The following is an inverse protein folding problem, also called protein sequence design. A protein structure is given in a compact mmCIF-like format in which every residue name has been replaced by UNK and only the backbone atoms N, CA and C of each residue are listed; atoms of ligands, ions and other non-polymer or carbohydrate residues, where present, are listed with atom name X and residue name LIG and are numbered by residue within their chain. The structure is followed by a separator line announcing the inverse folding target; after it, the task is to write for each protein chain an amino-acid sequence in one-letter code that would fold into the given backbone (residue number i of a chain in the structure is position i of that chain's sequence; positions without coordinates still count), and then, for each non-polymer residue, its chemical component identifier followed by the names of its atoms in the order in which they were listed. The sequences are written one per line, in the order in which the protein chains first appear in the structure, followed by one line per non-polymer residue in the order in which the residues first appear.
data_IF_525631130708
#
_entry.id   IF_525631130708
#
_cell.length_a   1.000
_cell.length_b   1.000
_cell.length_c   1.000
_cell.angle_alpha   90.00
_cell.angle_beta   90.00
_cell.angle_gamma   90.00
#
_symmetry.space_group_name_H-M   'P 1'
#
loop_
_entity.id
_entity.type
_entity.pdbx_description
1 polymer ?
#
# COMPACT_ATOMS: atom_id res chain seq x y z
N UNK A 1 -8.28 6.43 20.52
CA UNK A 1 -7.33 5.64 19.96
C UNK A 1 -8.42 4.59 19.41
N UNK A 2 -8.62 4.30 17.87
CA UNK A 2 -9.48 2.75 17.53
C UNK A 2 -8.82 1.71 18.00
N UNK A 3 -9.28 1.03 19.19
CA UNK A 3 -8.84 -0.32 19.73
C UNK A 3 -8.89 -1.33 18.65
N UNK A 4 -8.38 -2.21 18.82
CA UNK A 4 -8.61 -3.23 17.98
C UNK A 4 -10.21 -3.81 18.15
N UNK A 5 -10.05 -4.08 19.75
CA UNK A 5 -11.20 -5.06 20.77
C UNK A 5 -12.25 -4.13 20.22
N UNK A 6 -12.75 -2.78 20.13
CA UNK A 6 -13.54 -1.82 20.10
C UNK A 6 -14.39 -2.35 18.71
N UNK A 7 -13.25 -2.00 17.51
CA UNK A 7 -13.63 -2.32 16.23
C UNK A 7 -13.87 -3.58 15.94
N UNK A 8 -13.74 -4.87 16.82
CA UNK A 8 -14.07 -5.68 16.52
C UNK A 8 -15.62 -6.22 17.00
N UNK A 9 -15.91 -5.74 17.81
CA UNK A 9 -17.22 -6.04 18.88
C UNK A 9 -18.19 -4.53 18.18
N UNK A 10 -18.07 -3.44 17.30
CA UNK A 10 -18.70 -2.39 16.80
C UNK A 10 -19.47 -2.99 16.01
N UNK A 11 -21.17 -2.29 16.37
CA UNK A 11 -22.29 -2.68 15.22
C UNK A 11 -21.90 -2.71 13.98
N UNK A 12 -21.61 -3.28 12.86
CA UNK A 12 -21.57 -2.57 11.46
C UNK A 12 -22.17 -1.86 10.85
N UNK A 13 -23.41 -1.19 11.30
CA UNK A 13 -23.55 -0.20 10.62
C UNK A 13 -23.15 0.93 10.93
N UNK A 14 -23.20 0.88 12.75
CA UNK A 14 -22.62 1.83 13.14
C UNK A 14 -20.96 2.49 12.29
N UNK A 15 -20.16 1.63 12.37
CA UNK A 15 -19.24 1.67 11.45
C UNK A 15 -19.41 2.17 10.33
N UNK A 16 -20.20 1.59 9.29
CA UNK A 16 -20.20 1.91 7.79
C UNK A 16 -20.74 3.36 8.59
N UNK A 17 -21.28 3.92 9.00
CA UNK A 17 -21.42 5.58 9.29
C UNK A 17 -20.80 6.19 9.46
N UNK A 18 -19.70 6.28 10.10
CA UNK A 18 -18.49 6.65 10.71
C UNK A 18 -17.43 6.76 9.47
N UNK A 19 -17.02 5.63 9.07
CA UNK A 19 -16.31 6.04 7.84
C UNK A 19 -16.97 6.10 6.63
N UNK A 20 -18.01 6.78 6.36
CA UNK A 20 -18.83 6.57 5.10
C UNK A 20 -18.31 7.58 4.57
N UNK A 21 -17.42 8.61 4.83
CA UNK A 21 -17.03 9.50 3.70
C UNK A 21 -15.56 8.57 3.01
N UNK A 22 -15.48 7.81 3.24
CA UNK A 22 -14.29 6.79 2.34
C UNK A 22 -15.28 5.97 1.72
N UNK A 23 -14.73 6.23 0.52
CA UNK A 23 -15.20 5.45 -0.84
C UNK A 23 -15.50 4.11 -0.86
N UNK A 24 -16.41 2.94 -0.49
CA UNK A 24 -16.45 1.86 -0.80
C UNK A 24 -16.20 1.65 0.95
N UNK A 25 -17.24 2.16 1.76
CA UNK A 25 -17.14 2.21 3.48
C UNK A 25 -17.84 1.02 3.28
N UNK A 26 -18.52 -0.03 3.37
CA UNK A 26 -19.28 -1.02 3.55
C UNK A 26 -18.51 -2.20 3.90
N UNK A 27 -18.09 -2.13 2.31
CA UNK A 27 -16.50 -3.22 2.33
C UNK A 27 -15.29 -2.93 3.24
N UNK A 28 -14.40 -1.54 3.35
CA UNK A 28 -14.02 -1.36 4.32
C UNK A 28 -14.32 -1.58 5.77
N UNK A 29 -15.44 -1.40 6.30
CA UNK A 29 -16.13 -1.43 7.61
C UNK A 29 -15.80 -3.33 8.03
N UNK A 30 -16.28 -4.03 7.33
CA UNK A 30 -16.09 -5.64 7.05
C UNK A 30 -14.53 -5.97 6.82
N UNK A 31 -13.88 -5.48 6.44
CA UNK A 31 -12.43 -5.77 6.52
C UNK A 31 -12.01 -5.09 7.56
N UNK A 32 -12.22 -3.85 8.08
CA UNK A 32 -11.60 -3.28 9.42
C UNK A 32 -12.23 -4.24 10.50
N UNK A 33 -13.54 -4.85 10.92
CA UNK A 33 -13.61 -5.75 11.77
C UNK A 33 -13.15 -7.00 11.59
N UNK A 34 -12.81 -7.78 10.34
CA UNK A 34 -12.55 -8.84 10.51
C UNK A 34 -10.88 -8.58 10.52
N UNK A 35 -10.04 -8.13 10.18
CA UNK A 35 -8.39 -7.62 10.94
C UNK A 35 -8.49 -6.80 12.13
N UNK A 36 -9.66 -6.66 12.57
CA UNK A 36 -9.62 -6.49 14.68
C UNK A 36 -9.83 -7.80 14.90
N UNK A 37 -10.45 -8.52 14.47
CA UNK A 37 -10.81 -9.61 15.42
C UNK A 37 -9.96 -10.90 14.89
N UNK A 38 -8.79 -10.85 14.05
CA UNK A 38 -7.84 -11.37 14.24
C UNK A 38 -6.80 -10.87 14.76
N UNK A 39 -6.91 -9.09 15.12
CA UNK A 39 -5.42 -9.43 15.97
C UNK A 39 -6.11 -9.33 17.51
N UNK A 40 -7.41 -9.58 17.95
CA UNK A 40 -7.54 -9.91 19.31
C UNK A 40 -7.38 -11.06 20.02
N UNK A 41 -6.95 -11.85 18.75
CA UNK A 41 -7.14 -13.47 18.78
C UNK A 41 -5.20 -13.86 18.83
N UNK A 42 -4.37 -12.86 18.74
CA UNK A 42 -3.09 -12.89 17.69
C UNK A 42 -2.09 -12.14 18.58
N UNK A 43 -1.33 -12.46 19.66
CA UNK A 43 -0.17 -11.28 19.61
C UNK A 43 -0.01 -10.67 18.64
N UNK A 44 0.29 -9.32 18.87
CA UNK A 44 0.46 -8.62 17.25
C UNK A 44 2.45 -8.16 17.54
N UNK A 45 3.17 -8.64 19.06
CA UNK A 45 4.76 -8.82 19.08
C UNK A 45 4.87 -10.38 18.20
N UNK A 46 3.89 -11.29 18.46
CA UNK A 46 4.68 -12.73 17.78
C UNK A 46 4.78 -12.70 16.28
N UNK A 47 3.21 -11.43 15.51
CA UNK A 47 3.34 -11.66 14.61
C UNK A 47 4.74 -10.88 13.90
N UNK A 48 5.09 -10.15 14.74
CA UNK A 48 5.63 -9.02 13.90
C UNK A 48 6.98 -9.87 14.58
N UNK A 49 7.32 -10.70 15.04
CA UNK A 49 8.79 -11.39 15.18
C UNK A 49 8.46 -12.45 14.24
N UNK A 50 7.64 -12.95 13.21
CA UNK A 50 7.65 -13.68 12.06
C UNK A 50 8.73 -13.21 10.63
N UNK A 51 9.53 -13.90 10.22
CA UNK A 51 10.07 -13.43 9.23
C UNK A 51 9.01 -12.70 7.94
N UNK A 52 9.47 -12.01 7.41
CA UNK A 52 8.76 -11.72 6.56
C UNK A 52 7.77 -12.04 5.96
N UNK A 53 8.53 -13.14 4.72
CA UNK A 53 7.64 -13.50 3.61
C UNK A 53 6.69 -14.79 4.57
N UNK A 54 6.58 -15.21 6.04
CA UNK A 54 5.67 -15.66 6.86
C UNK A 54 4.57 -14.78 7.01
N UNK A 55 5.02 -13.63 8.04
CA UNK A 55 4.19 -12.85 7.84
C UNK A 55 3.42 -12.26 6.69
N UNK A 56 3.67 -11.86 5.47
CA UNK A 56 2.86 -11.77 4.59
C UNK A 56 2.16 -12.74 4.21
N UNK A 57 2.55 -14.08 4.38
CA UNK A 57 1.15 -15.38 3.99
C UNK A 57 0.45 -14.90 4.88
N UNK A 58 0.46 -15.01 6.06
CA UNK A 58 -0.41 -14.94 7.27
C UNK A 58 -1.04 -13.32 6.95
N UNK A 59 -0.75 -12.40 6.68
CA UNK A 59 -1.48 -11.33 6.29
C UNK A 59 -2.81 -10.92 4.70
N UNK A 60 -1.91 -12.37 4.15
CA UNK A 60 -2.64 -12.64 2.79
C UNK A 60 -3.75 -13.15 3.09
N UNK A 61 -3.71 -14.35 3.96
CA UNK A 61 -4.77 -14.87 4.40
C UNK A 61 -5.91 -14.31 4.68
N UNK A 62 -6.00 -13.31 5.36
CA UNK A 62 -7.41 -12.29 5.85
C UNK A 62 -8.33 -11.92 4.49
N UNK A 63 -9.51 -12.13 5.05
CA UNK A 63 -10.05 -11.57 3.83
C UNK A 63 -10.35 -10.42 3.95
N UNK A 64 -10.17 -9.72 2.76
CA UNK A 64 -9.90 -8.05 2.42
C UNK A 64 -8.73 -7.45 2.45
N UNK A 65 -7.69 -7.87 2.86
CA UNK A 65 -6.34 -7.93 2.48
C UNK A 65 -5.48 -8.42 1.35
N UNK A 66 -4.90 -7.33 0.46
CA UNK A 66 -4.47 -7.35 -0.45
C UNK A 66 -2.86 -7.13 -0.54
N UNK A 67 -2.17 -7.37 -1.49
CA UNK A 67 -0.90 -7.37 -1.84
C UNK A 67 -0.41 -5.77 -1.16
N UNK A 68 -0.84 -4.97 -1.79
CA UNK A 68 -0.93 -3.04 -1.10
C UNK A 68 -0.87 -3.58 0.31
N UNK A 69 -1.97 -3.67 1.13
CA UNK A 69 -2.38 -3.80 2.14
C UNK A 69 -1.61 -4.50 2.92
N UNK A 70 -0.95 -6.04 2.40
CA UNK A 70 -0.34 -6.57 3.82
C UNK A 70 1.00 -6.25 3.56
N UNK A 71 1.78 -5.53 2.33
CA UNK A 71 3.06 -4.89 2.33
C UNK A 71 2.73 -4.08 2.77
N UNK A 72 2.32 -2.90 2.43
CA UNK A 72 2.05 -1.41 3.85
C UNK A 72 2.25 -2.26 5.29
N UNK A 73 1.46 -3.36 5.66
CA UNK A 73 1.37 -3.48 7.16
C UNK A 73 3.11 -3.50 7.12
N UNK A 74 3.58 -4.59 6.58
CA UNK A 74 4.79 -4.98 6.53
C UNK A 74 5.92 -3.86 7.01
N UNK A 75 6.02 -3.02 5.91
CA UNK A 75 6.68 -1.82 6.01
C UNK A 75 6.08 -0.57 6.81
N UNK A 76 5.55 -0.17 7.88
CA UNK A 76 4.98 0.86 7.94
C UNK A 76 4.62 0.06 9.53
N UNK A 77 4.23 -0.97 10.06
CA UNK A 77 3.93 -0.87 11.19
C UNK A 77 4.71 -2.19 11.75
N UNK A 78 4.84 -3.80 11.29
CA UNK A 78 6.32 -4.46 11.50
C UNK A 78 7.94 -4.15 11.07
N UNK A 79 7.94 -2.81 10.21
CA UNK A 79 8.90 -2.53 10.14
C UNK A 79 9.94 -2.88 9.42
N UNK A 80 9.60 -4.17 8.36
CA UNK A 80 10.31 -4.92 7.11
C UNK A 80 10.35 -4.44 6.17
N UNK A 81 11.24 -4.38 5.59
CA UNK A 81 11.98 -3.97 4.10
C UNK A 81 10.93 -4.88 3.39
N UNK A 82 9.49 -4.23 2.77
CA UNK A 82 9.13 -4.56 1.44
C UNK A 82 8.07 -3.77 0.93
N UNK A 83 8.67 -3.30 -0.58
CA UNK A 83 8.35 -2.37 -1.29
C UNK A 83 6.77 -2.22 -2.03
N UNK A 84 5.69 -1.05 -1.29
CA UNK A 84 4.70 -1.11 -1.76
C UNK A 84 4.80 -0.36 -2.78
N UNK A 85 3.61 -1.40 -4.09
CA UNK A 85 3.21 -0.97 -5.10
C UNK A 85 1.81 -0.48 -4.95
N UNK A 86 1.68 0.58 -4.91
CA UNK A 86 0.17 1.16 -5.46
C UNK A 86 -0.57 2.11 -6.09
N UNK A 87 -1.62 2.53 -6.57
CA UNK A 87 -2.43 2.95 -7.81
C UNK A 87 -1.59 4.30 -8.47
N UNK A 88 -0.77 5.10 -7.07
CA UNK A 88 0.11 5.59 -8.08
C UNK A 88 1.69 5.43 -8.68
N UNK A 89 1.85 4.31 -7.70
CA UNK A 89 3.28 3.78 -8.21
C UNK A 89 3.12 2.93 -9.67
N UNK A 90 1.62 2.58 -9.77
CA UNK A 90 1.29 1.35 -11.16
C UNK A 90 0.88 2.54 -12.20
N UNK A 91 0.41 3.85 -12.06
CA UNK A 91 0.44 4.80 -12.93
C UNK A 91 1.31 5.59 -13.34
N UNK A 92 2.36 6.10 -12.52
CA UNK A 92 3.74 6.14 -12.91
C UNK A 92 4.54 5.75 -13.59
N UNK A 93 4.83 4.60 -13.35
CA UNK A 93 5.32 3.36 -14.01
C UNK A 93 4.81 3.06 -15.06
N UNK A 94 3.74 2.98 -15.38
CA UNK A 94 3.17 3.19 -16.72
C UNK A 94 3.18 4.40 -17.71
N UNK A 95 3.54 5.57 -17.23
CA UNK A 95 3.82 6.80 -17.63
C UNK A 95 4.99 6.82 -18.17
N UNK A 96 5.90 6.04 -17.89
CA UNK A 96 7.64 5.95 -18.45
C UNK A 96 8.17 5.01 -18.62
N UNK A 97 6.81 3.71 -19.23
CA UNK A 97 7.11 2.75 -20.31
C UNK A 97 7.37 1.84 -19.68
N UNK A 98 7.25 1.77 -18.03
CA UNK A 98 7.34 0.32 -17.16
C UNK A 98 6.39 -0.14 -16.82
N UNK A 99 5.96 -1.26 -17.61
CA UNK A 99 4.55 -2.11 -17.45
C UNK A 99 4.89 -3.58 -16.55
N UNK A 100 4.09 -3.85 -16.02
CA UNK A 100 4.02 -4.85 -15.07
C UNK A 100 2.79 -4.69 -14.13
N UNK A 101 2.66 -6.26 -13.66
CA UNK A 101 1.69 -6.36 -12.75
C UNK A 101 2.57 -5.87 -10.59
N UNK A 102 1.87 -6.09 -10.28
CA UNK A 102 2.16 -5.80 -8.84
C UNK A 102 3.47 -6.26 -8.53
N UNK A 103 3.59 -7.60 -8.70
CA UNK A 103 4.61 -8.63 -8.23
C UNK A 103 6.04 -8.04 -8.82
N UNK A 104 5.72 -7.76 -10.53
CA UNK A 104 6.48 -7.50 -11.13
C UNK A 104 7.19 -6.28 -10.98
N UNK A 105 6.57 -4.98 -10.58
CA UNK A 105 7.18 -3.59 -10.25
C UNK A 105 7.61 -3.97 -8.91
N UNK A 106 7.23 -4.63 -7.80
CA UNK A 106 7.77 -5.20 -6.66
C UNK A 106 8.87 -5.31 -6.46
N UNK A 107 9.46 -6.50 -7.30
CA UNK A 107 10.81 -7.06 -7.90
C UNK A 107 11.56 -6.23 -8.20
N UNK A 108 11.25 -5.23 -9.34
CA UNK A 108 12.31 -4.21 -9.86
C UNK A 108 12.51 -3.14 -8.78
N UNK A 109 11.69 -2.13 -7.77
CA UNK A 109 11.99 -1.58 -6.67
C UNK A 109 13.12 -2.63 -5.93
N UNK A 110 12.61 -3.86 -5.33
CA UNK A 110 13.73 -4.18 -4.34
C UNK A 110 14.52 -4.97 -4.88
N UNK A 111 14.81 -5.21 -6.47
CA UNK A 111 16.39 -5.38 -6.82
C UNK A 111 17.25 -4.22 -7.05
N UNK A 112 17.00 -2.75 -7.06
CA UNK A 112 17.39 -1.98 -7.50
C UNK A 112 18.10 -0.67 -6.16
N UNK A 113 16.75 -0.86 -5.11
CA UNK A 113 17.16 -0.18 -3.49
C UNK A 113 17.64 -1.36 -3.00
N UNK A 114 18.46 -0.59 -1.91
CA UNK A 114 18.61 -1.38 -0.84
C UNK A 114 17.68 -1.71 0.35
N UNK A 115 17.41 -2.90 1.33
CA UNK A 115 16.74 -3.56 1.37
C UNK A 115 16.55 -2.24 3.15
N UNK A 116 16.10 -1.39 2.52
CA UNK A 116 16.08 -0.25 3.77
C UNK A 116 14.82 0.11 4.13
N UNK A 117 14.27 0.10 4.98
CA UNK A 117 13.27 0.46 5.77
C UNK A 117 12.63 1.65 5.57
N UNK A 118 13.21 2.80 5.90
CA UNK A 118 13.45 4.47 5.78
C UNK A 118 13.56 4.89 4.61
N UNK A 119 14.31 4.35 3.53
CA UNK A 119 14.40 4.45 2.38
C UNK A 119 13.17 3.64 1.55
N UNK A 120 12.10 2.38 1.80
CA UNK A 120 11.23 2.48 1.41
C UNK A 120 10.16 3.10 1.18
N UNK A 121 10.24 3.51 2.81
CA UNK A 121 8.90 4.47 3.46
C UNK A 121 9.08 5.73 2.38
N UNK A 122 10.32 6.15 2.32
CA UNK A 122 10.25 7.85 1.89
C UNK A 122 10.40 7.11 0.34
N UNK A 123 10.89 6.79 -0.03
CA UNK A 123 10.75 6.52 -1.98
C UNK A 123 8.82 6.26 -2.30
N UNK A 124 8.19 5.15 -1.07
CA UNK A 124 6.82 5.29 -1.17
C UNK A 124 5.79 6.88 -1.05
N UNK A 125 6.36 7.24 0.39
CA UNK A 125 6.06 8.24 0.49
C UNK A 125 5.90 9.62 -1.08
N UNK A 126 7.39 9.55 -1.03
CA UNK A 126 7.49 10.60 -2.71
C UNK A 126 6.52 10.30 -3.94
N UNK A 127 6.38 9.13 -4.19
CA UNK A 127 5.97 8.78 -5.01
C UNK A 127 4.45 9.12 -5.21
N UNK A 128 3.53 8.54 -3.71
CA UNK A 128 2.42 8.71 -3.25
C UNK A 128 2.04 10.66 -3.32
N UNK A 129 2.80 11.60 -3.17
CA UNK A 129 3.35 12.80 -3.16
C UNK A 129 2.83 13.56 -4.34
N UNK A 130 4.01 12.88 -5.35
CA UNK A 130 3.95 13.06 -6.97
C UNK A 130 2.64 12.82 -7.67
N UNK A 131 2.07 11.41 -6.97
CA UNK A 131 0.97 11.00 -7.94
C UNK A 131 0.15 11.68 -7.41
N UNK A 132 -0.12 12.40 -6.16
CA UNK A 132 -1.22 12.79 -5.61
C UNK A 132 -1.72 14.45 -6.55
N UNK A 133 -0.30 15.21 -6.64
CA UNK A 133 -0.11 16.33 -7.31
C UNK A 133 -0.34 16.71 -9.12
N UNK A 134 0.27 15.24 -9.59
CA UNK A 134 -0.12 15.45 -10.65
C UNK A 134 -0.94 14.20 -11.29
N UNK A 135 -1.12 13.22 -10.81
CA UNK A 135 -2.13 12.23 -11.82
C UNK A 135 -3.01 12.32 -10.73
N UNK A 136 -3.20 12.79 -9.91
CA UNK A 136 -4.91 12.69 -9.03
C UNK A 136 -5.47 14.40 -9.74
N UNK A 137 -4.91 14.87 -9.95
CA UNK A 137 -5.27 16.33 -10.54
C UNK A 137 -5.48 16.03 -11.88
N UNK A 138 -5.21 15.78 -12.34
CA UNK A 138 -5.05 14.89 -14.32
C UNK A 138 -3.64 16.11 -14.70
N UNK A 139 -2.93 16.72 -13.87
CA UNK A 139 -1.96 17.54 -14.61
C UNK A 139 -1.00 16.99 -15.35
N UNK A 140 -1.28 15.87 -15.95
CA UNK A 140 -0.15 15.15 -17.26
C UNK A 140 0.73 16.27 -17.74
N UNK A 141 0.07 17.14 -18.06
CA UNK A 141 0.90 18.18 -19.38
C UNK A 141 1.92 18.78 -18.41
N UNK A 142 2.53 19.24 -17.34
CA UNK A 142 2.79 19.79 -16.40
C UNK A 142 4.20 18.74 -15.49
N UNK A 143 3.71 17.41 -15.77
CA UNK A 143 4.29 16.32 -15.09
C UNK A 143 5.68 16.63 -15.77
N UNK A 144 6.80 16.33 -14.90
CA UNK A 144 8.19 16.37 -15.58
C UNK A 144 8.36 14.90 -16.19
N UNK A 145 8.24 13.71 -15.34
CA UNK A 145 8.63 12.61 -16.04
C UNK A 145 8.04 12.24 -17.14
N UNK A 146 7.34 12.55 -17.39
CA UNK A 146 6.46 12.42 -19.09
C UNK A 146 7.36 13.39 -20.05
N UNK A 147 7.72 14.68 -19.62
CA UNK A 147 8.11 15.43 -20.01
C UNK A 147 10.39 14.99 -21.06
N UNK A 148 10.30 14.39 -19.49
CA UNK A 148 11.63 13.94 -20.22
C UNK A 148 11.46 12.34 -20.55
N UNK A 149 10.55 11.64 -20.20
CA UNK A 149 10.81 10.20 -21.44
C UNK A 149 10.41 10.47 -22.89
N UNK A 150 9.29 11.28 -23.12
CA UNK A 150 9.66 12.21 -24.48
C UNK A 150 10.70 12.91 -25.07
N UNK A 151 11.22 13.66 -24.25
CA UNK A 151 12.63 14.12 -24.92
C UNK A 151 13.86 12.69 -24.80
N UNK A 152 13.71 11.94 -24.08
CA UNK A 152 15.03 10.66 -24.63
C UNK A 152 14.44 9.47 -25.49
N UNK A 153 13.37 9.82 -25.99
CA UNK A 153 12.99 8.59 -27.34
C UNK A 153 12.72 10.04 -28.12
N UNK A 154 13.55 11.36 -28.33
CA UNK A 154 13.78 11.59 -29.58
C UNK A 154 15.18 11.18 -29.98
N UNK A 155 16.18 11.03 -29.51
CA UNK A 155 17.41 10.73 -29.55
C UNK A 155 18.00 9.14 -29.24
N UNK A 156 16.98 8.16 -29.70
CA UNK A 156 17.35 6.76 -29.87
C UNK A 156 16.91 6.39 -31.15
#
# INVERSE_FOLDING_TARGET
MLEPYDLARADIIELEEKIRCCGFYRQKAARLRNVSQFLIKNDINELFDLPTDQLRKVLLSLDGVGNETADSILLYAARKPKFVIDAYTMRIMACIGVEGNYRKLQELFESVLPPDVNMFKEYHALIVEYGKSYCGKKRCKECILIMDHRKGAIHG
#
